data_IF_749494811938
#
_entry.id   IF_749494811938
#
_cell.length_a   1.000
_cell.length_b   1.000
_cell.length_c   1.000
_cell.angle_alpha   90.00
_cell.angle_beta   90.00
_cell.angle_gamma   90.00
#
_symmetry.space_group_name_H-M   'P 1'
#
loop_
_entity.id
_entity.type
_entity.pdbx_description
1 polymer ?
#
# COMPACT_ATOMS: atom_id res chain seq x y z
N UNK A 1 -24.53 13.30 -11.42
CA UNK A 1 -24.46 11.67 -11.08
C UNK A 1 -23.07 11.99 -10.12
N UNK A 2 -22.34 12.02 -8.60
CA UNK A 2 -21.84 12.79 -8.12
C UNK A 2 -20.52 11.52 -7.97
N UNK A 3 -19.36 11.93 -8.88
CA UNK A 3 -18.30 11.25 -9.02
C UNK A 3 -17.16 11.84 -8.06
N UNK A 4 -18.00 12.78 -7.52
CA UNK A 4 -16.96 13.65 -6.49
C UNK A 4 -16.97 13.49 -4.77
N UNK A 5 -17.36 11.82 -4.66
CA UNK A 5 -17.34 11.72 -3.17
C UNK A 5 -16.24 10.74 -2.63
N UNK A 6 -15.44 10.50 -3.34
CA UNK A 6 -14.13 9.37 -2.97
C UNK A 6 -13.70 10.81 -2.83
N UNK A 7 -12.80 10.54 -0.96
CA UNK A 7 -12.18 10.87 -0.17
C UNK A 7 -10.41 10.78 -0.82
N UNK A 8 -9.94 12.33 -0.98
CA UNK A 8 -9.12 12.10 -2.54
C UNK A 8 -7.63 12.06 -1.76
N UNK A 9 -7.39 11.82 -0.46
CA UNK A 9 -5.87 11.17 -0.40
C UNK A 9 -5.81 9.90 0.26
N UNK A 10 -7.15 9.44 1.06
CA UNK A 10 -7.02 7.67 1.92
C UNK A 10 -6.95 6.09 0.94
N UNK A 11 -6.86 7.04 -0.49
CA UNK A 11 -6.68 5.36 -1.20
C UNK A 11 -5.77 5.51 -1.95
N UNK A 12 -4.79 6.59 -1.53
CA UNK A 12 -2.99 6.87 -2.29
C UNK A 12 -1.89 5.74 -2.03
N UNK A 13 -2.09 5.48 -0.81
CA UNK A 13 -1.14 4.63 -0.02
C UNK A 13 -1.63 2.72 -0.58
N UNK A 14 -3.09 2.67 -0.57
CA UNK A 14 -3.17 1.49 -0.99
C UNK A 14 -3.21 1.43 -2.91
N UNK A 15 -3.34 2.34 -3.71
CA UNK A 15 -2.83 2.20 -4.81
C UNK A 15 -1.10 2.24 -5.35
N UNK A 16 -0.66 2.97 -4.35
CA UNK A 16 1.06 2.92 -4.18
C UNK A 16 1.39 1.60 -3.91
N UNK A 17 0.96 0.64 -3.19
CA UNK A 17 1.18 -0.58 -2.52
C UNK A 17 0.74 -1.23 -3.81
N UNK A 18 -0.14 -0.97 -4.55
CA UNK A 18 -0.91 -2.08 -5.79
C UNK A 18 0.15 -1.81 -6.64
N UNK A 19 1.00 -0.92 -7.17
CA UNK A 19 1.79 -0.32 -7.97
C UNK A 19 3.00 -0.94 -7.64
N UNK A 20 3.57 -0.29 -6.46
CA UNK A 20 4.90 -1.10 -5.54
C UNK A 20 4.94 -2.66 -6.24
N UNK A 21 3.76 -3.54 -5.85
CA UNK A 21 3.79 -4.85 -5.85
C UNK A 21 4.01 -5.44 -6.77
N UNK A 22 3.21 -4.48 -8.52
CA UNK A 22 3.27 -5.06 -9.59
C UNK A 22 4.55 -4.25 -10.11
N UNK A 23 5.60 -3.47 -9.75
CA UNK A 23 6.49 -3.46 -10.15
C UNK A 23 7.85 -4.26 -9.70
N UNK A 24 7.84 -4.71 -8.36
CA UNK A 24 8.80 -5.46 -7.82
C UNK A 24 8.57 -6.93 -8.24
N UNK A 25 7.32 -7.70 -9.02
CA UNK A 25 7.34 -8.81 -9.76
C UNK A 25 6.83 -8.60 -10.74
N UNK A 26 7.50 -7.44 -11.50
CA UNK A 26 7.49 -7.25 -13.40
C UNK A 26 6.34 -7.39 -13.70
N UNK A 27 5.01 -6.75 -13.15
CA UNK A 27 3.69 -7.51 -13.50
C UNK A 27 2.45 -5.72 -13.84
N UNK A 28 3.97 -4.84 -14.11
CA UNK A 28 3.48 -3.57 -14.68
C UNK A 28 2.42 -3.32 -16.00
N UNK A 29 2.85 -3.97 -16.73
CA UNK A 29 1.89 -4.38 -17.93
C UNK A 29 0.66 -4.68 -17.71
N UNK A 30 0.64 -5.53 -16.56
CA UNK A 30 -0.97 -6.17 -16.09
C UNK A 30 -1.93 -4.86 -15.43
N UNK A 31 -1.30 -3.64 -15.57
CA UNK A 31 -2.06 -2.62 -14.88
C UNK A 31 -2.25 -1.87 -16.66
N UNK A 32 -1.23 -1.55 -17.23
CA UNK A 32 -1.31 -0.71 -18.31
C UNK A 32 -1.93 -1.03 -19.41
N UNK A 33 -1.33 -2.70 -19.91
CA UNK A 33 -2.55 -3.26 -20.88
C UNK A 33 -3.60 -3.94 -20.67
N UNK A 34 -3.62 -4.89 -19.21
CA UNK A 34 -4.33 -5.22 -18.85
C UNK A 34 -6.04 -4.56 -18.48
N UNK A 35 -5.37 -3.32 -17.32
CA UNK A 35 -6.35 -2.66 -16.97
C UNK A 35 -6.59 -1.07 -17.94
N UNK A 36 -5.97 -0.67 -18.54
CA UNK A 36 -5.60 0.55 -19.39
C UNK A 36 -5.06 1.57 -18.37
N UNK A 37 -4.37 1.22 -17.42
CA UNK A 37 -3.92 2.74 -16.38
C UNK A 37 -2.72 3.19 -16.77
N UNK A 38 -2.39 4.31 -17.28
CA UNK A 38 -1.32 4.72 -18.05
C UNK A 38 -0.97 5.24 -16.33
N UNK A 39 0.46 4.57 -16.21
CA UNK A 39 1.45 4.70 -15.47
C UNK A 39 2.57 5.57 -15.93
N UNK A 40 2.68 6.47 -17.18
CA UNK A 40 3.80 7.54 -17.53
C UNK A 40 3.97 8.67 -16.64
N UNK A 41 3.12 9.06 -15.72
CA UNK A 41 3.06 9.98 -14.74
C UNK A 41 4.25 9.51 -13.34
N UNK A 42 4.37 8.34 -13.25
CA UNK A 42 5.21 7.77 -12.72
C UNK A 42 6.62 7.26 -13.16
N UNK A 43 6.61 7.25 -14.33
CA UNK A 43 7.88 6.74 -15.02
C UNK A 43 8.68 7.80 -15.24
N UNK A 44 7.84 8.87 -15.52
CA UNK A 44 8.51 9.93 -15.94
C UNK A 44 9.31 10.69 -14.89
N UNK A 45 9.00 10.41 -13.82
CA UNK A 45 8.81 11.20 -12.26
C UNK A 45 10.50 10.58 -11.93
N UNK A 46 9.91 9.10 -12.14
CA UNK A 46 10.98 8.23 -11.77
C UNK A 46 12.27 8.05 -12.55
N UNK A 47 12.73 8.80 -13.89
CA UNK A 47 13.05 9.20 -14.39
C UNK A 47 14.13 10.39 -14.44
N UNK A 48 13.21 11.20 -14.20
CA UNK A 48 13.42 13.12 -13.79
C UNK A 48 14.68 12.57 -12.42
N UNK A 49 13.73 12.15 -11.10
CA UNK A 49 14.16 11.85 -10.14
C UNK A 49 14.86 11.16 -9.68
N UNK A 50 15.33 10.06 -10.31
CA UNK A 50 15.95 8.65 -10.18
C UNK A 50 16.90 8.21 -10.87
N UNK A 51 17.18 9.33 -12.00
CA UNK A 51 18.32 8.84 -12.97
C UNK A 51 19.39 8.25 -12.66
N UNK A 52 20.00 9.26 -11.71
CA UNK A 52 21.56 8.97 -11.18
C UNK A 52 21.87 8.05 -9.63
N UNK A 53 20.36 7.46 -9.54
CA UNK A 53 20.91 6.80 -8.42
C UNK A 53 21.03 5.45 -8.17
N UNK A 54 21.43 5.01 -7.05
CA UNK A 54 21.38 3.64 -7.18
C UNK A 54 20.18 2.55 -6.90
N UNK A 55 19.84 1.38 -7.77
CA UNK A 55 18.65 1.16 -7.17
C UNK A 55 18.24 -0.15 -7.17
N UNK A 56 19.58 -0.54 -6.78
CA UNK A 56 19.91 -2.68 -6.67
C UNK A 56 19.06 -3.32 -5.40
N UNK A 57 18.73 -2.21 -4.25
CA UNK A 57 18.00 -2.39 -3.70
C UNK A 57 16.42 -3.29 -4.29
N UNK A 58 16.16 -2.20 -5.49
CA UNK A 58 15.09 -2.36 -5.57
C UNK A 58 14.84 -3.25 -6.92
N UNK A 59 15.92 -4.15 -6.94
CA UNK A 59 15.58 -5.23 -8.23
C UNK A 59 14.25 -6.10 -8.90
N UNK A 60 13.71 -6.32 -9.86
CA UNK A 60 12.60 -6.68 -10.20
C UNK A 60 12.46 -8.10 -9.82
N UNK A 61 11.83 -8.85 -9.12
CA UNK A 61 11.59 -10.09 -9.02
C UNK A 61 10.77 -11.13 -10.26
N UNK A 62 11.72 -11.48 -11.34
CA UNK A 62 10.66 -12.13 -12.31
C UNK A 62 10.49 -13.26 -11.54
N UNK A 63 8.80 -13.69 -12.34
CA UNK A 63 8.18 -14.50 -12.45
C UNK A 63 8.58 -14.99 -14.13
N UNK A 64 8.79 -16.35 -14.44
CA UNK A 64 9.34 -16.69 -15.86
C UNK A 64 8.81 -16.06 -17.01
N UNK A 65 7.46 -15.79 -16.97
CA UNK A 65 7.01 -15.25 -18.43
C UNK A 65 6.19 -13.75 -18.64
N UNK A 66 6.78 -13.10 -17.76
CA UNK A 66 6.66 -11.43 -18.43
C UNK A 66 7.75 -10.72 -19.05
N UNK A 67 7.65 -10.49 -20.09
CA UNK A 67 9.15 -9.64 -20.77
C UNK A 67 8.55 -8.06 -20.26
N UNK A 68 9.48 -7.56 -19.54
CA UNK A 68 9.78 -6.18 -18.86
C UNK A 68 10.51 -5.62 -20.28
N UNK A 69 9.71 -4.74 -20.85
CA UNK A 69 10.52 -3.51 -22.06
C UNK A 69 11.39 -3.23 -21.60
N UNK A 70 11.37 -2.47 -20.44
CA UNK A 70 12.64 -1.76 -19.76
C UNK A 70 13.03 -1.86 -18.43
N UNK A 71 13.85 -2.71 -17.92
CA UNK A 71 14.09 -3.52 -16.61
C UNK A 71 14.57 -2.00 -16.00
N UNK A 72 16.02 -0.91 -17.01
CA UNK A 72 15.98 -0.56 -15.95
C UNK A 72 14.92 0.73 -15.61
N UNK A 73 14.41 1.28 -16.02
CA UNK A 73 12.75 1.93 -16.16
C UNK A 73 12.16 1.61 -14.89
N UNK A 74 11.70 0.08 -15.15
CA UNK A 74 11.00 -0.31 -14.06
C UNK A 74 11.37 -0.40 -12.42
N UNK A 75 12.77 -0.35 -12.54
CA UNK A 75 13.59 -0.57 -11.18
C UNK A 75 13.66 0.56 -10.40
N UNK A 76 13.38 1.98 -11.09
CA UNK A 76 13.64 3.10 -10.74
C UNK A 76 11.78 3.05 -10.44
N UNK A 77 10.95 3.33 -11.24
CA UNK A 77 9.31 3.13 -10.90
C UNK A 77 9.27 2.21 -9.43
N UNK A 78 9.83 1.04 -9.28
CA UNK A 78 9.95 0.50 -8.11
C UNK A 78 10.75 1.03 -6.53
N UNK A 79 11.54 1.88 -6.83
CA UNK A 79 12.03 2.73 -6.36
C UNK A 79 11.31 3.98 -5.60
N UNK A 80 11.02 4.68 -6.66
CA UNK A 80 10.22 5.87 -6.45
C UNK A 80 8.71 5.60 -6.05
N UNK A 81 8.38 4.51 -5.96
CA UNK A 81 6.67 4.16 -5.70
C UNK A 81 6.91 3.59 -4.33
N UNK A 82 8.35 3.06 -4.18
CA UNK A 82 8.05 2.13 -3.00
C UNK A 82 8.60 3.61 -1.54
N UNK A 83 9.17 4.55 -2.56
CA UNK A 83 9.20 5.95 -0.77
C UNK A 83 8.21 6.55 -1.04
N UNK A 84 7.21 6.73 -2.13
CA UNK A 84 5.92 7.05 -2.10
C UNK A 84 4.92 6.31 -0.76
N UNK A 85 5.06 4.99 -1.43
CA UNK A 85 4.46 4.20 -0.41
C UNK A 85 4.73 4.49 1.13
N UNK A 86 6.05 4.38 1.70
CA UNK A 86 6.68 4.43 3.19
C UNK A 86 5.95 5.83 3.69
N UNK A 87 6.40 6.94 2.88
CA UNK A 87 5.74 8.28 2.96
C UNK A 87 4.43 8.31 3.22
N UNK A 88 3.03 7.65 2.36
CA UNK A 88 1.87 7.70 2.72
C UNK A 88 1.44 6.43 3.88
N UNK A 89 2.21 5.25 4.28
CA UNK A 89 2.30 4.62 5.27
C UNK A 89 2.26 5.54 6.44
N UNK A 90 3.75 6.13 6.86
CA UNK A 90 3.64 6.86 7.82
C UNK A 90 3.07 7.78 8.08
N UNK A 91 2.30 9.20 6.78
CA UNK A 91 1.51 9.69 7.30
C UNK A 91 0.03 9.14 7.88
N UNK A 92 0.11 7.94 7.17
CA UNK A 92 -1.69 7.16 8.18
C UNK A 92 -1.20 6.80 9.29
N UNK A 93 0.01 6.02 9.59
CA UNK A 93 0.25 5.70 10.90
C UNK A 93 0.04 6.90 11.91
N UNK A 94 0.74 8.22 11.48
CA UNK A 94 0.76 9.41 12.38
C UNK A 94 -0.74 10.12 12.78
N UNK A 95 -2.04 9.52 11.84
CA UNK A 95 -3.58 9.81 12.02
C UNK A 95 -3.92 8.71 12.64
N UNK A 96 -3.39 7.47 12.76
CA UNK A 96 -4.12 6.86 13.38
C UNK A 96 -3.07 6.05 14.67
N UNK A 97 -2.70 6.48 15.74
CA UNK A 97 -2.09 6.11 16.24
C UNK A 97 -2.70 4.61 17.57
N UNK A 98 -3.44 5.09 17.75
CA UNK A 98 -4.99 3.82 17.70
C UNK A 98 -4.51 2.30 17.00
N UNK A 99 -3.88 2.44 15.89
CA UNK A 99 -3.32 1.07 15.23
C UNK A 99 -2.38 0.57 15.37
N UNK A 100 -1.23 1.41 16.80
CA UNK A 100 0.13 0.74 17.13
C UNK A 100 0.83 0.39 16.14
N UNK A 101 1.43 0.77 15.23
CA UNK A 101 1.51 0.42 13.94
C UNK A 101 3.20 1.22 13.67
N UNK A 102 3.66 1.99 14.59
CA UNK A 102 4.63 2.79 14.58
C UNK A 102 6.08 2.01 14.54
N UNK A 103 6.35 0.90 14.38
CA UNK A 103 7.04 -0.18 14.48
C UNK A 103 7.70 0.14 13.18
N UNK A 104 6.69 0.18 12.27
CA UNK A 104 6.65 0.55 10.42
C UNK A 104 7.06 1.68 9.59
N UNK A 105 7.11 2.56 11.04
CA UNK A 105 7.70 3.95 10.46
C UNK A 105 9.18 3.67 10.26
N UNK A 106 9.96 3.67 9.41
CA UNK A 106 11.28 3.46 9.35
C UNK A 106 11.93 4.59 9.05
N UNK A 107 11.44 5.40 8.03
CA UNK A 107 12.21 6.27 7.31
C UNK A 107 12.78 7.26 7.99
N UNK A 108 12.62 7.74 9.42
CA UNK A 108 12.76 8.68 10.50
C UNK A 108 14.17 8.01 11.41
N UNK A 109 14.27 6.85 11.06
CA UNK A 109 15.46 5.62 11.70
C UNK A 109 16.57 6.00 11.06
N UNK A 110 16.35 6.35 9.85
CA UNK A 110 17.56 6.17 8.74
C UNK A 110 18.72 7.48 9.08
N UNK A 111 19.79 6.68 9.42
CA UNK A 111 21.43 7.58 9.67
C UNK A 111 21.56 7.89 7.64
N UNK A 112 21.47 8.95 7.37
CA UNK A 112 21.93 8.83 6.10
C UNK A 112 23.34 9.38 5.79
N UNK A 113 23.98 9.86 6.92
CA UNK A 113 25.36 9.97 7.15
C UNK A 113 26.51 8.45 7.04
N UNK A 114 25.84 7.91 7.95
CA UNK A 114 26.27 6.57 8.31
C UNK A 114 25.67 5.64 7.42
N UNK A 115 25.04 5.59 7.16
CA UNK A 115 24.19 4.59 5.94
C UNK A 115 23.68 3.69 6.47
N UNK A 116 22.99 3.81 7.97
CA UNK A 116 22.56 2.79 8.71
C UNK A 116 21.08 3.56 8.82
N UNK A 117 20.11 2.06 9.50
CA UNK A 117 18.87 2.32 10.20
C UNK A 117 19.03 1.85 11.56
N UNK A 118 18.22 1.81 12.03
CA UNK A 118 18.02 1.62 13.84
C UNK A 118 16.68 1.02 13.37
N UNK A 119 16.97 -0.21 13.89
CA UNK A 119 15.99 -1.09 13.86
C UNK A 119 15.27 -2.05 15.25
N UNK A 120 14.68 -1.86 16.41
CA UNK A 120 14.61 -2.83 17.47
C UNK A 120 15.84 -2.32 18.23
N UNK A 121 16.39 -0.91 18.66
CA UNK A 121 17.54 -0.55 19.33
C UNK A 121 19.11 -1.51 18.62
N UNK A 122 19.19 -1.92 17.81
CA UNK A 122 20.08 -2.10 16.97
C UNK A 122 20.50 -1.53 15.04
N UNK A 123 21.86 -1.00 15.14
CA UNK A 123 21.74 -0.54 14.03
C UNK A 123 22.69 -1.72 12.62
N UNK A 124 21.63 -1.52 11.38
CA UNK A 124 21.49 -2.05 10.17
C UNK A 124 22.16 -1.41 9.03
N UNK A 125 23.22 -1.41 8.83
CA UNK A 125 24.49 -1.01 7.29
C UNK A 125 23.28 -1.30 6.14
N UNK A 126 22.58 -0.08 5.74
CA UNK A 126 21.74 0.05 4.67
C UNK A 126 22.29 -0.18 2.95
N UNK A 127 22.29 -0.51 2.36
CA UNK A 127 22.66 -1.18 0.93
C UNK A 127 22.29 0.13 -0.20
N UNK A 128 21.10 1.10 0.17
CA UNK A 128 20.57 1.62 -0.19
C UNK A 128 20.19 2.91 0.38
N UNK A 129 20.80 4.13 0.55
CA UNK A 129 20.09 5.63 1.42
C UNK A 129 19.97 6.89 -0.17
N UNK A 130 20.36 6.06 -1.13
CA UNK A 130 20.23 7.43 -1.94
C UNK A 130 18.37 7.74 -2.69
N UNK A 131 17.95 8.23 -1.62
CA UNK A 131 16.64 9.16 -1.17
C UNK A 131 16.89 10.35 -1.81
N UNK A 132 16.48 10.98 -3.00
CA UNK A 132 16.13 12.31 -3.39
C UNK A 132 15.13 12.92 -3.18
N UNK A 133 14.04 12.63 -2.59
CA UNK A 133 12.97 13.19 -2.03
C UNK A 133 12.50 12.91 -0.62
N UNK A 134 13.55 12.14 0.07
CA UNK A 134 13.54 11.98 1.89
C UNK A 134 14.08 13.24 1.90
N UNK A 135 13.19 14.26 3.09
CA UNK A 135 13.68 14.98 3.78
C UNK A 135 13.66 14.52 5.28
N UNK A 136 15.24 14.55 5.34
CA UNK A 136 15.77 14.08 6.95
C UNK A 136 15.02 14.38 8.19
N UNK A 137 14.79 15.88 7.72
CA UNK A 137 13.53 16.77 8.99
C UNK A 137 11.75 15.73 8.68
N UNK A 138 11.96 16.02 7.59
CA UNK A 138 10.64 15.84 7.39
C UNK A 138 9.99 14.46 6.64
N UNK A 139 10.78 13.28 7.46
CA UNK A 139 10.46 12.07 6.25
C UNK A 139 9.31 11.57 5.55
N UNK A 140 8.14 12.32 5.81
CA UNK A 140 7.10 11.59 5.72
C UNK A 140 6.16 12.73 4.81
N UNK A 141 6.93 13.35 4.51
CA UNK A 141 6.20 14.35 3.96
C UNK A 141 6.44 14.46 2.20
N UNK A 142 5.27 14.51 1.09
CA UNK A 142 5.44 14.54 0.05
C UNK A 142 5.72 15.75 -0.69
N UNK A 143 6.82 15.85 -1.67
CA UNK A 143 7.23 16.83 -2.84
C UNK A 143 6.09 17.03 -3.66
N UNK A 144 6.14 18.37 -4.18
CA UNK A 144 4.88 18.68 -4.85
C UNK A 144 5.08 17.68 -5.92
N UNK A 145 6.06 16.98 -6.30
CA UNK A 145 5.97 16.09 -8.09
C UNK A 145 5.74 14.61 -7.03
N UNK A 146 5.90 14.62 -6.18
CA UNK A 146 4.88 13.50 -5.74
C UNK A 146 3.67 13.75 -5.08
N UNK A 147 2.97 14.55 -5.09
CA UNK A 147 1.99 14.80 -4.71
C UNK A 147 1.20 14.84 -6.15
N UNK A 148 1.90 15.27 -7.14
CA UNK A 148 0.98 15.63 -8.45
C UNK A 148 0.93 13.49 -9.08
N UNK A 149 1.83 13.17 -8.73
CA UNK A 149 2.29 12.39 -9.26
C UNK A 149 1.00 11.19 -9.08
N UNK A 150 1.06 11.19 -7.29
CA UNK A 150 0.00 10.29 -6.80
C UNK A 150 -1.61 11.00 -6.88
N UNK A 151 -1.82 12.15 -7.32
CA UNK A 151 -3.06 12.71 -7.64
C UNK A 151 -3.40 11.99 -9.22
N UNK A 152 -2.68 12.04 -10.20
CA UNK A 152 -2.81 11.35 -11.27
C UNK A 152 -2.91 9.88 -11.23
N UNK A 153 -2.42 9.15 -10.68
CA UNK A 153 -2.47 7.49 -10.39
C UNK A 153 -3.63 7.61 -9.57
N UNK A 154 -4.20 8.18 -8.46
CA UNK A 154 -5.72 8.19 -8.05
C UNK A 154 -6.62 8.22 -9.15
N UNK A 155 -6.19 9.50 -10.46
CA UNK A 155 -7.04 9.73 -11.23
C UNK A 155 -7.70 8.87 -12.07
N UNK A 156 -6.21 8.02 -12.57
CA UNK A 156 -6.40 6.65 -13.73
C UNK A 156 -6.82 5.82 -13.14
N UNK A 157 -6.92 5.37 -11.76
CA UNK A 157 -7.36 4.13 -10.83
C UNK A 157 -8.96 4.01 -10.65
N UNK A 158 -9.43 5.48 -10.25
CA UNK A 158 -10.80 5.69 -9.83
C UNK A 158 -11.11 5.65 -11.73
N UNK A 159 -10.90 6.21 -12.68
CA UNK A 159 -11.41 6.20 -13.64
C UNK A 159 -11.72 4.93 -14.33
N UNK A 160 -11.02 3.64 -13.90
CA UNK A 160 -10.79 2.75 -14.76
C UNK A 160 -12.16 2.05 -14.57
N UNK A 161 -12.89 1.63 -15.45
CA UNK A 161 -14.45 1.05 -15.14
C UNK A 161 -13.90 -0.40 -15.04
N UNK A 162 -12.81 -0.74 -15.94
CA UNK A 162 -12.93 -2.41 -15.81
C UNK A 162 -12.77 -2.89 -14.15
N UNK A 163 -11.91 -2.12 -13.78
CA UNK A 163 -11.27 -2.72 -12.10
C UNK A 163 -12.28 -1.71 -11.12
N UNK A 164 -13.31 -0.89 -11.74
CA UNK A 164 -14.39 -0.75 -11.00
C UNK A 164 -15.50 -1.73 -11.11
N UNK A 165 -15.74 -2.20 -12.02
CA UNK A 165 -16.32 -3.58 -12.01
C UNK A 165 -15.85 -4.78 -11.26
N UNK A 166 -14.45 -4.90 -10.84
CA UNK A 166 -13.91 -6.32 -10.70
C UNK A 166 -13.79 -6.02 -8.76
N UNK A 167 -13.56 -4.74 -8.37
CA UNK A 167 -14.02 -4.25 -7.08
C UNK A 167 -15.23 -4.32 -6.47
N UNK A 168 -16.02 -4.43 -7.42
CA UNK A 168 -17.38 -4.11 -7.10
C UNK A 168 -17.74 -5.62 -6.80
N UNK A 169 -17.56 -6.31 -7.61
CA UNK A 169 -18.13 -7.86 -7.64
C UNK A 169 -17.16 -8.21 -6.64
N UNK A 170 -16.00 -8.16 -5.77
CA UNK A 170 -15.27 -8.78 -4.92
C UNK A 170 -16.41 -7.96 -3.42
N UNK A 171 -16.32 -6.93 -3.51
CA UNK A 171 -17.11 -6.77 -2.61
C UNK A 171 -18.78 -7.00 -2.14
N UNK A 172 -19.76 -7.40 -3.86
CA UNK A 172 -20.90 -7.97 -2.90
C UNK A 172 -20.73 -9.40 -3.29
N UNK A 173 -19.90 -10.11 -3.59
CA UNK A 173 -19.80 -11.72 -3.89
C UNK A 173 -18.69 -12.45 -2.96
N UNK A 174 -17.67 -11.33 -2.65
CA UNK A 174 -16.08 -12.15 -2.13
C UNK A 174 -16.81 -11.80 -0.05
N UNK A 175 -15.59 -12.20 0.64
CA UNK A 175 -15.59 -12.11 2.10
C UNK A 175 -14.35 -12.53 3.11
N UNK A 176 -14.37 -12.24 3.86
CA UNK A 176 -12.90 -12.71 4.58
C UNK A 176 -12.81 -13.73 4.82
N UNK A 177 -13.91 -14.81 5.02
CA UNK A 177 -13.73 -16.05 5.22
C UNK A 177 -15.03 -16.85 4.26
N UNK A 178 -15.38 -18.17 3.92
CA UNK A 178 -16.36 -18.94 3.49
C UNK A 178 -16.36 -20.50 3.57
N UNK A 179 -17.25 -20.54 4.14
CA UNK A 179 -17.55 -21.92 4.17
C UNK A 179 -18.37 -22.41 3.37
N UNK A 180 -17.88 -23.96 2.67
CA UNK A 180 -18.29 -24.74 1.61
C UNK A 180 -18.09 -25.93 1.76
N UNK A 181 -18.45 -26.70 1.77
CA UNK A 181 -18.99 -28.20 1.94
C UNK A 181 -18.38 -28.86 3.13
N UNK A 182 -18.69 -28.08 4.32
CA UNK A 182 -17.99 -28.03 5.76
C UNK A 182 -16.40 -28.05 5.56
N UNK A 183 -15.78 -26.96 4.69
CA UNK A 183 -14.22 -26.51 5.07
C UNK A 183 -14.77 -25.22 4.88
N UNK A 184 -14.12 -24.68 5.83
CA UNK A 184 -13.66 -23.13 5.83
C UNK A 184 -12.18 -22.61 4.66
N UNK A 185 -12.57 -22.04 4.06
CA UNK A 185 -11.92 -21.10 2.91
C UNK A 185 -11.11 -19.99 3.61
N UNK A 186 -10.39 -19.10 3.61
CA UNK A 186 -9.81 -18.17 3.99
C UNK A 186 -8.67 -17.24 3.13
N UNK A 187 -8.20 -16.31 3.36
CA UNK A 187 -6.71 -15.93 3.00
C UNK A 187 -6.35 -15.57 4.24
N UNK A 188 -5.06 -15.73 4.29
CA UNK A 188 -3.72 -15.62 5.16
C UNK A 188 -4.31 -16.45 6.58
N UNK A 189 -4.17 -16.11 7.49
CA UNK A 189 -3.57 -16.81 8.96
C UNK A 189 -5.09 -16.34 10.13
N UNK A 190 -5.11 -16.90 11.21
CA UNK A 190 -5.96 -16.60 12.05
C UNK A 190 -5.03 -16.62 13.21
N UNK A 191 -4.47 -15.30 13.34
CA UNK A 191 -3.87 -14.93 14.79
C UNK A 191 -4.41 -15.88 15.94
N UNK A 192 -3.02 -16.18 16.47
CA UNK A 192 -2.95 -17.30 17.37
C UNK A 192 -2.11 -16.83 18.56
N UNK A 193 -1.94 -16.80 19.79
CA UNK A 193 -1.08 -16.85 20.59
C UNK A 193 0.19 -18.33 20.53
N UNK A 194 1.19 -17.85 21.61
CA UNK A 194 2.09 -19.19 21.27
C UNK A 194 1.83 -20.81 21.50
N UNK A 195 0.72 -20.51 22.88
CA UNK A 195 0.60 -21.46 23.19
C UNK A 195 -1.03 -22.06 22.22
N UNK A 196 -1.22 -21.70 21.21
CA UNK A 196 -2.24 -22.22 19.88
C UNK A 196 -3.49 -21.62 20.21
N UNK A 197 -4.13 -20.81 21.62
CA UNK A 197 -5.06 -19.98 21.74
C UNK A 197 -5.51 -18.98 20.73
N UNK A 198 -6.74 -18.48 20.28
CA UNK A 198 -6.80 -17.35 19.81
C UNK A 198 -6.62 -16.06 19.90
N UNK A 199 -5.33 -15.41 19.79
CA UNK A 199 -4.91 -13.90 20.05
C UNK A 199 -6.25 -12.96 20.06
N UNK A 200 -6.61 -12.03 20.75
CA UNK A 200 -6.94 -10.89 21.04
C UNK A 200 -6.03 -9.93 20.03
N UNK A 201 -7.50 -9.00 19.71
CA UNK A 201 -7.12 -7.97 18.98
C UNK A 201 -7.89 -6.73 19.21
N UNK A 202 -7.44 -5.78 19.84
CA UNK A 202 -8.32 -4.56 19.73
C UNK A 202 -8.60 -3.88 18.57
N UNK A 203 -10.03 -3.76 18.15
CA UNK A 203 -10.47 -2.78 16.92
C UNK A 203 -11.62 -2.15 17.42
N UNK A 204 -11.25 -0.57 17.41
CA UNK A 204 -11.54 0.25 17.77
C UNK A 204 -12.44 0.15 19.32
N UNK A 205 -11.60 0.00 19.80
CA UNK A 205 -11.92 -0.07 21.40
C UNK A 205 -12.50 -1.51 21.82
N UNK A 206 -12.70 -2.15 21.03
CA UNK A 206 -13.17 -3.52 21.47
C UNK A 206 -12.45 -5.32 21.44
N UNK A 207 -11.82 -5.63 21.85
CA UNK A 207 -11.18 -6.89 21.91
C UNK A 207 -12.35 -8.25 20.89
N UNK A 208 -11.65 -8.61 19.72
CA UNK A 208 -12.27 -9.60 19.06
C UNK A 208 -11.08 -10.65 18.50
N UNK A 209 -11.50 -12.19 18.47
CA UNK A 209 -10.59 -13.26 17.93
C UNK A 209 -11.48 -13.88 17.20
N UNK A 210 -10.51 -14.73 16.91
CA UNK A 210 -11.14 -16.00 15.85
C UNK A 210 -12.00 -15.58 14.58
N UNK A 211 -13.66 -16.35 14.48
CA UNK A 211 -14.14 -15.60 13.73
C UNK A 211 -14.59 -14.19 13.86
N UNK A 212 -15.00 -13.87 14.99
CA UNK A 212 -15.46 -12.45 15.20
C UNK A 212 -14.51 -11.37 14.95
N UNK A 213 -13.38 -11.52 15.42
CA UNK A 213 -12.14 -10.60 14.41
C UNK A 213 -12.57 -10.60 13.07
N UNK A 214 -12.55 -11.74 11.92
CA UNK A 214 -13.16 -11.58 10.59
C UNK A 214 -13.84 -10.95 10.41
N UNK A 215 -15.24 -10.93 11.21
CA UNK A 215 -16.65 -10.81 10.64
C UNK A 215 -16.63 -9.05 10.98
N UNK A 216 -16.00 -8.57 11.67
CA UNK A 216 -15.67 -7.28 12.07
C UNK A 216 -14.70 -6.15 11.59
N UNK A 217 -13.58 -7.20 11.07
CA UNK A 217 -12.85 -6.87 9.62
C UNK A 217 -13.47 -6.65 8.11
N UNK A 218 -14.45 -7.70 8.06
CA UNK A 218 -15.51 -7.34 6.98
C UNK A 218 -16.52 -6.98 6.71
N UNK A 219 -16.72 -6.02 8.22
CA UNK A 219 -17.58 -5.11 8.50
C UNK A 219 -16.86 -3.50 8.06
N UNK A 220 -15.97 -3.35 8.34
CA UNK A 220 -14.94 -1.91 8.27
C UNK A 220 -15.08 -2.24 6.78
N UNK A 221 -14.60 -3.16 5.95
CA UNK A 221 -13.83 -3.11 5.03
C UNK A 221 -15.26 -3.05 3.74
N UNK A 222 -16.78 -3.36 4.04
CA UNK A 222 -17.60 -2.60 3.38
C UNK A 222 -18.13 -1.57 3.85
N UNK A 223 -17.74 -0.59 4.87
CA UNK A 223 -18.29 0.09 5.16
C UNK A 223 -17.21 1.11 4.41
N UNK A 224 -16.03 1.19 4.09
CA UNK A 224 -15.15 1.85 3.30
C UNK A 224 -15.99 1.78 2.17
N UNK A 225 -16.06 0.58 1.46
CA UNK A 225 -16.53 0.68 -0.01
C UNK A 225 -18.09 1.61 -0.07
N UNK A 226 -19.15 1.15 0.51
CA UNK A 226 -20.58 1.39 0.82
C UNK A 226 -21.23 2.73 1.92
N UNK A 227 -20.17 3.29 2.85
CA UNK A 227 -20.92 4.17 3.72
C UNK A 227 -20.72 5.23 2.57
N UNK A 228 -22.44 5.84 2.90
CA UNK A 228 -22.74 7.32 2.40
C UNK A 228 -21.81 8.74 3.38
N UNK A 229 -21.96 8.51 4.41
CA UNK A 229 -21.01 9.01 5.52
C UNK A 229 -19.69 9.30 4.94
N UNK A 230 -18.68 10.17 5.05
CA UNK A 230 -17.72 10.51 4.44
C UNK A 230 -17.06 9.94 5.64
N UNK A 231 -17.10 10.34 7.02
CA UNK A 231 -15.82 9.88 8.11
C UNK A 231 -16.30 8.68 8.02
N UNK A 232 -17.82 7.18 8.23
CA UNK A 232 -17.46 6.27 8.09
C UNK A 232 -16.75 5.38 7.33
N UNK A 233 -16.95 5.90 6.07
CA UNK A 233 -16.20 5.72 4.74
C UNK A 233 -14.59 5.87 4.76
N UNK A 234 -14.83 7.09 5.44
CA UNK A 234 -13.00 7.56 5.54
C UNK A 234 -12.59 6.36 6.53
N UNK A 235 -12.86 5.80 7.85
CA UNK A 235 -12.45 5.05 8.99
C UNK A 235 -12.35 3.75 8.34
N UNK A 236 -13.50 2.80 7.25
CA UNK A 236 -13.21 2.20 6.93
C UNK A 236 -11.80 1.61 5.77
N UNK A 237 -11.56 3.06 4.92
CA UNK A 237 -10.55 2.93 4.34
C UNK A 237 -9.54 2.92 4.49
N UNK A 238 -9.52 3.35 5.71
CA UNK A 238 -8.05 3.53 7.16
C UNK A 238 -7.95 1.70 7.43
N UNK A 239 -9.22 1.52 7.58
CA UNK A 239 -8.62 -0.47 8.33
C UNK A 239 -8.61 -1.21 7.16
N UNK A 240 -9.11 -0.54 5.61
CA UNK A 240 -8.40 -1.72 4.74
C UNK A 240 -7.34 -1.62 4.68
N UNK A 241 -6.72 -0.55 5.07
CA UNK A 241 -4.65 -0.83 4.87
C UNK A 241 -4.08 -1.66 6.08
#
# INVERSE_FOLDING_TARGET
>A
RDLHSFPTRRSSDLIANVVRMSARYGNLATLEDGYGINLLPLATFALETYENTNCDAFTIKFNTDYNTKDLGLDTKMHKAIAILQFKLEGQLIMRHPEFHMEDRMLLHRIDFEKKTICVDGKEYPMKDVDFPTVDPVHPYELTEEESKVMLRLQQVFMRCEKLQRHVKFLFSKGGMYKIYNGNLLYHGCVPLNPDGSFMQVEICGKEYCGKALYDILEYYARRGYYAKEAKERALGQDMIW
#
